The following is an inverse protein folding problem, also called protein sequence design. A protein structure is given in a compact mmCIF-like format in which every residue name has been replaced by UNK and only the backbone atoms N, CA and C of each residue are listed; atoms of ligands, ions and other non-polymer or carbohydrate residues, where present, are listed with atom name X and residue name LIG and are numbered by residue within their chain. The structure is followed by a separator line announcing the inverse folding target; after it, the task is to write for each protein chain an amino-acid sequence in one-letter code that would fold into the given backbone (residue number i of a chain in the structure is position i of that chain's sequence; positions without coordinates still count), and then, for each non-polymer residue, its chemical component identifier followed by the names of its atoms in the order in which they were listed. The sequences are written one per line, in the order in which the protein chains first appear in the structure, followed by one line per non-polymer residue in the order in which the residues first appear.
data_IF_813720443793
#
_entry.id   IF_813720443793
#
_cell.length_a   1.000
_cell.length_b   1.000
_cell.length_c   1.000
_cell.angle_alpha   90.00
_cell.angle_beta   90.00
_cell.angle_gamma   90.00
#
_symmetry.space_group_name_H-M   'P 1'
#
loop_
_entity.id
_entity.type
_entity.pdbx_description
1 polymer ?
#
# COMPACT_ATOMS: atom_id res chain seq x y z
N UNK A 1 7.87 -2.83 13.96
CA UNK A 1 7.37 -2.63 13.18
C UNK A 1 5.68 -2.49 12.84
N UNK A 2 5.04 -3.28 13.30
CA UNK A 2 3.65 -3.21 12.56
C UNK A 2 2.65 -3.02 14.04
N UNK A 3 2.91 -2.58 15.18
CA UNK A 3 2.52 -1.86 15.95
C UNK A 3 0.59 -1.10 16.03
N UNK A 4 0.79 -0.25 14.93
CA UNK A 4 -0.15 0.54 14.65
C UNK A 4 -1.38 0.42 13.80
N UNK A 5 -0.91 -1.38 13.45
CA UNK A 5 -1.24 -1.53 12.12
C UNK A 5 -3.06 -2.41 12.28
N UNK A 6 -4.13 -2.37 12.03
CA UNK A 6 -5.18 -2.78 12.82
C UNK A 6 -5.73 -4.18 12.21
N UNK A 7 -4.68 -4.80 11.90
CA UNK A 7 -4.56 -6.08 11.15
C UNK A 7 -3.26 -6.70 10.74
N UNK A 8 -3.50 -8.11 11.28
CA UNK A 8 -2.67 -9.20 11.21
C UNK A 8 -1.40 -8.89 9.84
N UNK A 9 -0.17 -8.71 9.95
CA UNK A 9 1.15 -8.56 9.09
C UNK A 9 2.03 -9.66 9.22
N UNK A 10 2.31 -10.20 8.36
CA UNK A 10 3.11 -11.33 8.17
C UNK A 10 3.16 -12.07 6.84
N UNK A 11 4.36 -12.96 6.75
CA UNK A 11 4.84 -13.33 5.56
C UNK A 11 3.66 -14.43 4.92
N UNK A 12 2.58 -14.56 5.89
CA UNK A 12 2.62 -16.27 5.65
C UNK A 12 1.23 -15.58 4.60
N UNK A 13 0.76 -14.32 4.69
CA UNK A 13 -0.50 -14.15 4.13
C UNK A 13 0.10 -13.71 2.72
N UNK A 14 1.03 -13.36 2.27
CA UNK A 14 1.15 -12.97 1.07
C UNK A 14 0.60 -13.76 -0.08
N UNK A 15 0.83 -14.86 0.03
CA UNK A 15 -0.78 -15.98 -1.10
C UNK A 15 -1.97 -15.63 -1.31
N UNK A 16 -2.37 -14.67 -0.26
CA UNK A 16 -3.98 -14.49 0.37
C UNK A 16 -4.34 -13.64 -0.87
N UNK A 17 -5.72 -14.32 -1.46
CA UNK A 17 -6.95 -13.46 -2.52
C UNK A 17 -7.89 -13.37 -1.99
N UNK A 18 -8.02 -11.80 -2.68
CA UNK A 18 -9.15 -11.64 -2.23
C UNK A 18 -10.08 -11.51 -2.95
N UNK A 19 -11.21 -12.44 -3.00
CA UNK A 19 -12.32 -12.58 -3.94
C UNK A 19 -13.13 -11.38 -4.50
N UNK A 20 -13.91 -11.09 -5.46
CA UNK A 20 -14.86 -9.64 -5.97
C UNK A 20 -15.60 -9.45 -5.00
N UNK A 21 -16.53 -10.06 -4.10
CA UNK A 21 -17.75 -10.59 -3.17
C UNK A 21 -16.74 -10.00 -2.03
N UNK A 22 -15.89 -10.36 -1.56
CA UNK A 22 -15.18 -9.98 -0.27
C UNK A 22 -14.26 -8.59 -0.20
N UNK A 23 -14.17 -8.31 -1.48
CA UNK A 23 -13.46 -7.14 -1.74
C UNK A 23 -14.45 -6.12 -1.28
N UNK A 24 -13.82 -4.80 -0.25
CA UNK A 24 -14.39 -3.69 -0.04
C UNK A 24 -13.74 -2.53 -0.87
N UNK A 25 -12.69 -2.45 -1.64
CA UNK A 25 -12.38 -1.33 -2.78
C UNK A 25 -11.13 -1.75 -3.60
N UNK A 26 -11.19 -1.36 -4.98
CA UNK A 26 -10.39 -1.27 -5.73
C UNK A 26 -9.82 -0.62 -6.43
N UNK A 27 -8.50 0.05 -6.27
CA UNK A 27 -7.39 0.79 -6.77
C UNK A 27 -6.85 0.03 -7.69
N UNK A 28 -6.72 0.66 -8.70
CA UNK A 28 -6.74 0.12 -9.83
C UNK A 28 -6.95 -1.08 -10.86
N UNK A 29 -6.36 -1.68 -11.07
CA UNK A 29 -6.71 -3.28 -12.26
C UNK A 29 -6.85 -2.52 -13.59
N UNK A 30 -7.10 -4.01 -14.53
CA UNK A 30 -6.79 -3.37 -15.95
C UNK A 30 -7.84 -2.58 -16.35
N UNK A 31 -8.91 -2.07 -16.09
CA UNK A 31 -10.04 -1.23 -16.71
C UNK A 31 -9.44 0.34 -16.10
N UNK A 32 -8.26 0.61 -14.99
CA UNK A 32 -8.29 2.04 -14.63
C UNK A 32 -6.57 2.07 -15.42
N UNK A 33 -7.07 3.33 -16.37
CA UNK A 33 -6.46 3.89 -16.91
C UNK A 33 -4.83 4.58 -16.02
N UNK A 34 -5.49 5.00 -15.17
CA UNK A 34 -4.06 5.83 -14.24
C UNK A 34 -4.07 5.14 -12.94
N UNK A 35 -3.09 4.40 -12.82
CA UNK A 35 -2.46 3.80 -11.42
C UNK A 35 -1.04 3.72 -11.62
N UNK A 36 -0.72 4.19 -10.20
CA UNK A 36 1.13 3.81 -9.77
C UNK A 36 1.21 3.94 -8.72
N UNK A 37 2.34 3.39 -8.99
CA UNK A 37 3.67 3.77 -7.70
C UNK A 37 4.62 4.41 -7.80
N UNK A 38 5.01 5.30 -7.06
CA UNK A 38 6.21 5.95 -7.49
C UNK A 38 7.25 6.25 -6.28
N UNK A 39 8.66 5.40 -6.27
CA UNK A 39 10.06 6.47 -5.66
C UNK A 39 11.05 6.63 -6.23
N UNK A 40 11.46 8.36 -4.84
CA UNK A 40 11.72 9.33 -5.88
C UNK A 40 12.97 9.72 -4.74
N UNK A 41 14.08 9.73 -5.36
CA UNK A 41 15.31 10.30 -4.57
C UNK A 41 15.24 12.06 -4.23
N UNK A 42 15.10 12.33 -3.44
CA UNK A 42 15.28 13.52 -3.07
C UNK A 42 16.32 14.04 -1.91
N UNK A 43 16.52 15.54 -1.79
CA UNK A 43 17.70 15.86 -0.66
C UNK A 43 17.23 15.59 0.57
N UNK A 44 17.99 15.78 1.59
CA UNK A 44 17.71 15.38 2.76
C UNK A 44 16.52 16.41 3.98
N UNK A 45 16.91 17.78 3.04
CA UNK A 45 16.06 19.06 3.83
C UNK A 45 14.86 18.90 2.97
N UNK A 46 14.46 17.99 2.12
CA UNK A 46 13.36 17.74 1.48
C UNK A 46 12.33 17.28 2.03
N UNK A 47 13.02 16.19 2.86
CA UNK A 47 11.86 14.79 3.25
C UNK A 47 12.13 15.04 4.83
N UNK A 48 10.95 15.12 5.71
CA UNK A 48 10.73 14.82 7.20
C UNK A 48 10.36 13.13 7.12
N UNK A 49 11.33 12.66 8.09
CA UNK A 49 11.50 11.44 8.84
C UNK A 49 10.16 11.20 9.33
N UNK A 50 9.11 10.08 8.89
CA UNK A 50 8.26 9.71 9.63
C UNK A 50 6.89 9.92 9.15
N UNK A 51 7.32 11.26 7.99
CA UNK A 51 6.03 11.72 7.23
C UNK A 51 4.40 11.05 7.19
N UNK A 52 4.07 10.89 7.12
CA UNK A 52 2.58 10.03 5.92
C UNK A 52 1.51 11.25 5.87
N UNK A 53 1.18 11.49 4.75
CA UNK A 53 0.09 12.23 3.97
C UNK A 53 -0.77 11.47 3.29
#
# INVERSE_FOLDING_TARGET
MFQDIPVDVGIIYEGERIRRKDMFVELGGPDVKEKFELARVKKLEEVEDGKIV
#
